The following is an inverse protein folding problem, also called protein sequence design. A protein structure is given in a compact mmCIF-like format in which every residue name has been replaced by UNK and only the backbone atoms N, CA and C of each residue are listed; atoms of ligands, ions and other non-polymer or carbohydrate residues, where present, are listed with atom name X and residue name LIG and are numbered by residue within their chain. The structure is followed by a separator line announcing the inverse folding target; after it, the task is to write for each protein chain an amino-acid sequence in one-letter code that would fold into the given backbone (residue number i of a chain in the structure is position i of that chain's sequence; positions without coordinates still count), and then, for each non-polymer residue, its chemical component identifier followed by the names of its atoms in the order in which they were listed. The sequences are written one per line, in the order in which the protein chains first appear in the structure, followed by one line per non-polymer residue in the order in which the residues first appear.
data_IF_627011034526
#
_entry.id   IF_627011034526
#
_cell.length_a   1.000
_cell.length_b   1.000
_cell.length_c   1.000
_cell.angle_alpha   90.00
_cell.angle_beta   90.00
_cell.angle_gamma   90.00
#
_symmetry.space_group_name_H-M   'P 1'
#
loop_
_entity.id
_entity.type
_entity.pdbx_description
1 polymer ?
#
# COMPACT_ATOMS: atom_id res chain seq x y z
N UNK A 1 7.25 12.43 17.79
CA UNK A 1 5.49 12.29 17.01
C UNK A 1 5.02 11.45 17.64
N UNK A 2 3.87 10.89 17.63
CA UNK A 2 3.48 9.79 17.84
C UNK A 2 3.21 8.26 16.73
N UNK A 3 4.00 7.01 17.27
CA UNK A 3 3.41 6.23 16.39
C UNK A 3 2.04 5.76 16.06
N UNK A 4 0.67 6.45 16.04
CA UNK A 4 -0.15 5.83 15.66
C UNK A 4 0.05 5.02 14.60
N UNK A 5 -0.79 3.70 15.15
CA UNK A 5 -0.48 2.58 14.36
C UNK A 5 -0.81 2.64 12.71
N UNK A 6 -1.16 3.89 11.84
CA UNK A 6 -1.70 4.35 11.20
C UNK A 6 -0.85 4.84 9.77
N UNK A 7 0.74 4.62 10.54
CA UNK A 7 1.73 5.20 9.61
C UNK A 7 2.76 3.88 8.59
N UNK A 8 2.27 4.19 7.10
CA UNK A 8 3.13 3.29 6.23
C UNK A 8 4.25 3.97 5.72
N UNK A 9 5.87 3.50 6.03
CA UNK A 9 7.13 3.90 5.17
C UNK A 9 7.19 3.41 4.18
N UNK A 10 7.35 3.48 3.11
CA UNK A 10 7.37 2.94 1.87
C UNK A 10 9.06 2.60 1.57
N UNK A 11 9.35 1.49 1.56
CA UNK A 11 10.63 1.41 1.01
C UNK A 11 10.50 0.43 -0.11
N UNK A 12 11.88 0.31 -1.06
CA UNK A 12 12.19 -0.61 -1.74
C UNK A 12 12.04 -2.29 -1.69
N UNK A 13 11.96 -2.32 -0.04
CA UNK A 13 12.54 -4.05 -0.08
C UNK A 13 11.21 -4.77 0.01
N UNK A 14 10.05 -3.96 -0.09
CA UNK A 14 8.61 -5.26 -0.03
C UNK A 14 8.16 -5.07 -1.71
N UNK A 15 7.23 -5.85 -1.91
CA UNK A 15 6.66 -5.55 -3.03
C UNK A 15 5.41 -4.59 -2.85
N UNK A 16 5.10 -4.32 -4.05
CA UNK A 16 4.25 -3.34 -4.96
C UNK A 16 2.85 -3.45 -3.66
N UNK A 17 2.23 -4.33 -4.14
CA UNK A 17 1.06 -5.06 -3.66
C UNK A 17 0.78 -5.31 -1.90
N UNK A 18 2.28 -5.60 -1.41
CA UNK A 18 2.51 -5.59 -0.23
C UNK A 18 1.71 -3.76 0.38
N UNK A 19 2.03 -2.75 0.42
CA UNK A 19 1.56 -1.80 0.73
C UNK A 19 0.23 -1.28 0.42
N UNK A 20 -0.42 -1.78 -0.77
CA UNK A 20 -1.83 -1.99 -0.78
C UNK A 20 -2.71 -2.74 -0.25
N UNK A 21 -1.98 -3.78 0.18
CA UNK A 21 -3.00 -4.85 1.44
C UNK A 21 -2.76 -3.65 2.36
N UNK A 22 -1.72 -3.79 2.93
CA UNK A 22 -1.18 -2.69 4.30
C UNK A 22 -2.33 -1.73 4.64
N UNK A 23 -2.37 -0.69 3.35
CA UNK A 23 -3.07 0.39 3.56
C UNK A 23 -4.63 -0.11 3.52
N UNK A 24 -5.23 -0.89 2.74
CA UNK A 24 -6.27 -1.54 2.65
C UNK A 24 -6.59 -1.52 4.22
N UNK A 25 -5.75 -2.47 5.11
CA UNK A 25 -6.24 -2.80 6.62
C UNK A 25 -5.99 -1.26 7.54
N UNK A 26 -5.16 -1.14 7.30
CA UNK A 26 -5.52 0.75 8.36
C UNK A 26 -6.45 1.38 8.15
N UNK A 27 -6.90 1.20 6.44
CA UNK A 27 -8.17 2.18 6.47
C UNK A 27 -8.95 1.62 7.27
N UNK A 28 -9.37 -0.09 7.00
CA UNK A 28 -10.36 -0.36 7.56
C UNK A 28 -10.21 -0.34 9.38
N UNK A 29 -8.78 -0.41 10.19
CA UNK A 29 -9.10 0.09 11.26
C UNK A 29 -9.18 1.28 11.60
N UNK A 30 -8.52 1.90 11.02
CA UNK A 30 -8.05 3.73 11.50
C UNK A 30 -9.00 4.72 10.85
N UNK A 31 -9.57 4.21 9.93
CA UNK A 31 -10.01 4.89 8.54
C UNK A 31 -9.43 6.05 7.60
N UNK A 32 -8.29 6.45 8.23
CA UNK A 32 -7.26 7.04 8.01
C UNK A 32 -6.01 6.72 7.84
N UNK A 33 -4.82 6.53 6.80
CA UNK A 33 -3.86 5.86 6.53
C UNK A 33 -2.56 6.59 5.88
N UNK A 34 -1.10 6.84 7.05
CA UNK A 34 -0.40 7.93 6.43
C UNK A 34 1.27 7.64 5.59
N UNK A 35 1.06 7.53 4.28
CA UNK A 35 2.00 7.08 3.53
C UNK A 35 2.98 8.01 3.46
N UNK A 36 4.22 7.37 3.65
CA UNK A 36 5.71 7.98 3.70
C UNK A 36 6.89 7.68 3.28
N UNK A 37 7.54 7.90 1.78
CA UNK A 37 8.55 7.44 0.81
C UNK A 37 9.59 8.71 1.06
N UNK A 38 10.34 7.91 1.27
CA UNK A 38 12.21 8.72 0.52
C UNK A 38 13.03 8.27 -0.59
N UNK A 39 13.50 9.57 -1.53
CA UNK A 39 13.98 9.30 -2.67
C UNK A 39 13.66 8.40 -3.55
N UNK A 40 13.70 7.29 -4.33
CA UNK A 40 13.61 6.36 -5.41
C UNK A 40 11.94 5.39 -4.89
N UNK A 41 11.94 5.57 -3.34
CA UNK A 41 10.45 4.50 -2.79
C UNK A 41 9.26 6.08 -3.48
N UNK A 42 9.52 7.20 -3.49
CA UNK A 42 8.22 8.27 -3.68
C UNK A 42 8.01 7.34 -5.11
N UNK A 43 8.20 6.80 -5.80
CA UNK A 43 7.04 6.26 -7.06
C UNK A 43 6.28 5.55 -6.89
N UNK A 44 7.10 4.70 -5.64
CA UNK A 44 5.85 3.03 -5.50
C UNK A 44 4.73 3.65 -4.31
N UNK A 45 5.02 4.77 -3.39
CA UNK A 45 4.02 5.50 -3.07
C UNK A 45 3.11 6.11 -3.74
N UNK A 46 3.64 6.63 -4.70
CA UNK A 46 2.54 7.01 -5.74
C UNK A 46 1.77 6.74 -6.38
N UNK A 47 2.11 5.26 -6.75
CA UNK A 47 1.29 4.19 -7.43
C UNK A 47 0.62 3.49 -6.44
N UNK A 48 0.63 3.51 -4.95
CA UNK A 48 -0.01 2.92 -4.03
C UNK A 48 -1.23 3.90 -3.69
N UNK A 49 -1.38 5.00 -3.74
CA UNK A 49 -1.72 6.16 -3.48
C UNK A 49 -2.96 5.72 -5.00
N UNK A 50 -2.88 5.89 -5.98
CA UNK A 50 -3.23 5.95 -6.91
C UNK A 50 -4.05 4.20 -7.25
N UNK A 51 -3.74 3.53 -7.16
CA UNK A 51 -4.19 1.93 -7.08
C UNK A 51 -5.41 2.25 -6.07
N UNK A 52 -5.07 3.09 -4.65
CA UNK A 52 -6.31 3.02 -4.01
C UNK A 52 -7.40 3.64 -4.08
N UNK A 53 -7.30 4.52 -4.75
CA UNK A 53 -8.20 5.77 -5.68
C UNK A 53 -8.97 5.01 -6.43
N UNK A 54 -8.09 4.69 -7.65
CA UNK A 54 -8.88 3.67 -8.72
C UNK A 54 -9.97 3.01 -8.07
N UNK A 55 -9.97 2.03 -7.25
CA UNK A 55 -10.43 1.17 -6.62
C UNK A 55 -12.07 1.82 -6.11
N UNK A 56 -11.60 3.11 -5.83
CA UNK A 56 -12.89 4.21 -4.77
C UNK A 56 -12.65 3.68 -3.54
N UNK A 57 -11.60 2.89 -2.69
CA UNK A 57 -11.10 2.63 -1.48
C UNK A 57 -10.77 4.16 -0.95
N UNK A 58 -10.14 4.47 -1.34
CA UNK A 58 -9.79 5.84 -0.58
C UNK A 58 -9.91 7.21 -1.10
N UNK A 59 -9.93 8.51 -0.40
CA UNK A 59 -9.54 9.58 -0.79
C UNK A 59 -8.84 10.25 -0.08
N UNK A 60 -8.20 10.87 -1.43
CA UNK A 60 -6.76 11.82 -0.52
C UNK A 60 -7.06 13.27 0.23
N UNK A 61 -6.33 13.13 1.43
CA UNK A 61 -6.77 14.53 2.27
C UNK A 61 -5.80 15.47 2.36
N UNK A 62 -4.32 15.12 1.98
CA UNK A 62 -3.26 16.07 2.00
C UNK A 62 -1.92 15.36 1.74
N UNK A 63 -1.44 16.03 0.32
CA UNK A 63 -0.13 15.91 0.13
C UNK A 63 0.87 16.98 -0.10
N UNK A 64 2.15 16.62 0.90
CA UNK A 64 3.34 17.14 1.27
C UNK A 64 4.88 16.55 0.76
N UNK A 65 5.20 17.43 0.28
CA UNK A 65 7.17 17.12 -0.39
C UNK A 65 7.76 18.01 0.66
N UNK A 66 9.00 17.49 0.66
CA UNK A 66 10.35 18.07 1.46
C UNK A 66 11.40 17.51 1.27
N UNK A 67 12.54 18.20 1.71
CA UNK A 67 13.63 17.87 1.25
C UNK A 67 14.69 17.40 2.84
N UNK A 68 14.57 15.90 3.05
CA UNK A 68 15.09 15.20 4.32
C UNK A 68 16.43 15.56 4.09
N UNK A 69 17.24 16.00 4.88
CA UNK A 69 18.37 16.37 5.16
C UNK A 69 18.92 14.59 6.10
N UNK A 70 19.61 13.94 5.29
CA UNK A 70 20.11 12.41 6.24
C UNK A 70 21.53 12.90 6.07
N UNK A 71 22.16 13.12 7.77
CA UNK A 71 23.53 12.43 7.66
C UNK A 71 23.88 11.43 8.00
N UNK A 72 24.86 11.13 7.74
CA UNK A 72 25.63 9.47 7.38
C UNK A 72 26.91 9.71 7.81
N UNK A 73 26.95 9.09 8.70
CA UNK A 73 28.46 8.98 9.90
C UNK A 73 29.53 9.21 9.14
N UNK A 74 29.58 8.33 7.60
CA UNK A 74 30.75 8.79 7.01
C UNK A 74 30.89 9.68 5.98
N UNK A 75 30.03 10.58 5.58
CA UNK A 75 30.06 11.68 4.77
C UNK A 75 30.12 12.86 5.29
N UNK A 76 30.79 13.78 5.15
CA UNK A 76 31.49 15.28 5.52
C UNK A 76 30.63 16.01 5.04
N UNK A 77 29.02 15.37 4.12
CA UNK A 77 28.18 16.44 4.09
C UNK A 77 26.87 15.92 4.23
N UNK A 78 25.36 16.77 4.89
CA UNK A 78 24.35 15.74 4.59
C UNK A 78 23.62 15.72 3.25
N UNK A 79 23.20 14.54 2.78
CA UNK A 79 22.41 14.12 1.95
C UNK A 79 20.70 14.65 1.81
N UNK A 80 20.42 15.72 1.39
CA UNK A 80 19.24 15.59 0.97
C UNK A 80 18.41 14.49 -0.15
N UNK A 81 17.14 14.28 0.72
CA UNK A 81 16.67 13.23 -0.34
C UNK A 81 14.84 13.85 -0.21
N UNK A 82 14.54 13.87 -1.43
CA UNK A 82 13.28 13.95 -1.46
C UNK A 82 12.26 13.32 -0.71
N UNK A 83 11.41 13.55 0.19
CA UNK A 83 10.24 13.14 1.02
C UNK A 83 9.22 13.43 0.34
N UNK A 84 8.39 12.36 0.06
CA UNK A 84 6.76 12.47 0.02
C UNK A 84 5.73 11.88 1.18
N UNK A 85 5.09 12.90 1.46
CA UNK A 85 3.85 12.46 2.43
C UNK A 85 2.35 12.42 1.52
N UNK A 86 1.78 11.15 2.53
CA UNK A 86 0.24 11.72 1.19
C UNK A 86 -0.69 10.62 2.52
N UNK A 87 -1.60 11.84 3.01
CA UNK A 87 -2.83 11.16 3.84
C UNK A 87 -4.40 10.90 3.24
N UNK A 88 -4.45 9.50 3.45
CA UNK A 88 -5.79 8.98 2.70
C UNK A 88 -6.54 8.64 3.23
N UNK A 89 -7.76 9.36 3.47
CA UNK A 89 -9.07 8.82 4.38
C UNK A 89 -9.70 7.70 3.39
N UNK A 90 -10.27 6.79 4.46
CA UNK A 90 -11.78 5.73 3.74
C UNK A 90 -12.34 6.24 3.16
N UNK A 91 -12.85 5.72 1.88
CA UNK A 91 -14.24 6.24 1.21
C UNK A 91 -15.35 6.19 1.86
N UNK A 92 -16.53 6.23 1.46
CA UNK A 92 -17.67 5.97 1.67
C UNK A 92 -17.95 4.48 1.17
N UNK A 93 -17.73 3.71 0.30
CA UNK A 93 -18.44 2.79 -0.22
C UNK A 93 -16.97 1.63 0.03
N UNK A 94 -16.06 2.38 1.05
CA UNK A 94 -15.05 1.38 1.31
C UNK A 94 -15.58 -0.21 1.14
N UNK A 95 -16.35 -0.30 2.23
CA UNK A 95 -16.99 -1.71 3.37
C UNK A 95 -17.81 -1.93 2.05
N UNK A 96 -18.26 -1.52 1.37
CA UNK A 96 -19.61 -2.57 0.32
C UNK A 96 -18.10 -3.24 -0.77
N UNK A 97 -16.98 -2.42 -1.51
CA UNK A 97 -16.46 -2.95 -2.73
C UNK A 97 -14.78 -3.39 -1.86
N UNK A 98 -14.69 -3.58 -0.54
CA UNK A 98 -13.94 -4.44 -0.01
C UNK A 98 -14.81 -6.17 0.38
N UNK A 99 -15.90 -6.11 0.82
CA UNK A 99 -16.62 -7.71 0.74
C UNK A 99 -16.80 -8.09 -0.59
N UNK A 100 -17.35 -7.04 -1.28
CA UNK A 100 -16.95 -7.57 -2.97
C UNK A 100 -16.10 -8.34 -3.24
N UNK A 101 -14.93 -7.51 -3.14
CA UNK A 101 -13.20 -7.89 -3.61
C UNK A 101 -13.06 -9.33 -3.13
N UNK A 102 -13.49 -9.69 -1.62
CA UNK A 102 -13.38 -10.44 -0.79
C UNK A 102 -14.03 -11.69 -1.18
N UNK A 103 -15.37 -11.64 -2.12
CA UNK A 103 -15.74 -12.64 -2.43
C UNK A 103 -15.59 -12.62 -4.17
N UNK A 104 -14.75 -12.23 -4.63
CA UNK A 104 -14.39 -12.55 -5.97
C UNK A 104 -12.94 -13.24 -5.52
N UNK A 105 -11.69 -12.60 -4.70
CA UNK A 105 -10.95 -13.82 -4.24
C UNK A 105 -11.22 -15.09 -3.72
N UNK A 106 -12.21 -15.05 -2.99
CA UNK A 106 -12.84 -16.65 -2.47
C UNK A 106 -12.90 -17.50 -3.71
N UNK A 107 -13.88 -16.70 -4.91
CA UNK A 107 -14.16 -17.75 -6.41
C UNK A 107 -13.23 -17.89 -7.59
N UNK A 108 -12.21 -17.07 -6.92
CA UNK A 108 -10.98 -17.33 -7.93
C UNK A 108 -10.33 -18.07 -7.19
N UNK A 109 -9.93 -18.27 -6.01
CA UNK A 109 -8.98 -19.24 -5.09
C UNK A 109 -9.50 -20.50 -5.42
N UNK A 110 -10.76 -20.88 -5.23
CA UNK A 110 -11.74 -21.99 -5.57
C UNK A 110 -11.67 -22.80 -7.14
N UNK A 111 -11.79 -21.30 -8.02
CA UNK A 111 -11.12 -21.63 -9.50
C UNK A 111 -10.30 -22.42 -9.67
N UNK A 112 -9.04 -21.87 -8.66
CA UNK A 112 -7.46 -22.00 -9.26
C UNK A 112 -7.25 -23.31 -8.37
N UNK A 113 -8.02 -23.51 -7.02
CA UNK A 113 -7.68 -25.19 -6.07
C UNK A 113 -8.18 -26.08 -7.29
N UNK A 114 -9.53 -25.54 -7.65
CA UNK A 114 -9.79 -26.90 -8.59
C UNK A 114 -9.22 -27.07 -10.29
N UNK A 115 -8.55 -25.93 -10.83
CA UNK A 115 -7.59 -26.22 -11.95
C UNK A 115 -6.60 -27.14 -11.89
N UNK A 116 -5.97 -27.15 -10.31
CA UNK A 116 -4.79 -27.75 -10.02
C UNK A 116 -4.73 -29.33 -9.77
N UNK A 117 -6.20 -29.59 -9.01
CA UNK A 117 -6.15 -30.62 -8.94
C UNK A 117 -6.72 -31.62 -10.22
N UNK A 118 -6.92 -30.99 -11.30
CA UNK A 118 -7.96 -31.70 -12.41
C UNK A 118 -6.14 -31.55 -13.12
N UNK A 119 -4.69 -31.15 -12.83
CA UNK A 119 -3.89 -31.04 -13.71
C UNK A 119 -2.60 -31.86 -13.33
N UNK A 120 -3.45 -32.87 -11.80
CA UNK A 120 -2.43 -33.80 -11.48
C UNK A 120 -2.67 -35.40 -11.36
N UNK A 121 -3.68 -35.41 -12.05
CA UNK A 121 -4.55 -36.58 -12.03
C UNK A 121 -3.05 -37.53 -13.35
N UNK A 122 -2.94 -38.67 -12.41
CA UNK A 122 -1.56 -39.14 -13.34
C UNK A 122 -1.99 -40.38 -14.59
N UNK A 123 -1.19 -40.05 -15.22
CA UNK A 123 -1.26 -40.78 -16.82
C UNK A 123 -1.53 -42.39 -16.42
N UNK A 124 -2.16 -43.02 -16.53
CA UNK A 124 -2.03 -44.42 -16.14
C UNK A 124 -1.06 -44.84 -17.35
#
# INVERSE_FOLDING_TARGET
MANQGNSIRVSSRAPLFFYVGLGKRLLAEHGEVHLSALGFAVSTVVTVAELLKKDKLAVEVQLGTCLEALTDDGKARPVHKPKLMIVLRKAPDFDKIMAEQAKEREARQEARAAQQVSQQAPAQ
#
